data_IF_759664650422
#
_entry.id   IF_759664650422
#
_cell.length_a   1.000
_cell.length_b   1.000
_cell.length_c   1.000
_cell.angle_alpha   90.00
_cell.angle_beta   90.00
_cell.angle_gamma   90.00
#
_symmetry.space_group_name_H-M   'P 1'
#
loop_
_entity.id
_entity.type
_entity.pdbx_description
1 polymer ?
#
# COMPACT_ATOMS: atom_id res chain seq x y z
N UNK A 1 2.87 -10.48 -9.67
CA UNK A 1 1.70 -10.20 -8.91
C UNK A 1 0.99 -11.00 -9.11
N UNK A 2 0.31 -11.68 -9.89
CA UNK A 2 -0.13 -12.75 -10.09
C UNK A 2 0.00 -14.16 -9.27
N UNK A 3 1.27 -14.17 -9.42
CA UNK A 3 1.68 -15.71 -8.62
C UNK A 3 1.42 -14.97 -7.31
N UNK A 4 1.47 -14.10 -6.86
CA UNK A 4 1.29 -13.70 -4.89
C UNK A 4 0.40 -13.85 -4.42
N UNK A 5 -1.42 -13.78 -5.57
CA UNK A 5 -2.13 -14.43 -4.99
C UNK A 5 -2.74 -15.67 -4.49
N UNK A 6 -1.96 -16.40 -5.35
CA UNK A 6 -2.11 -17.63 -5.41
C UNK A 6 -1.19 -18.22 -3.73
N UNK A 7 -0.36 -17.76 -3.12
CA UNK A 7 -0.02 -18.07 -2.09
C UNK A 7 -0.43 -17.38 -0.99
N UNK A 8 -1.01 -16.03 -1.26
CA UNK A 8 -1.26 -15.45 0.38
C UNK A 8 -2.93 -15.04 -0.39
N UNK A 9 -3.46 -13.93 0.40
CA UNK A 9 -4.97 -13.13 0.04
C UNK A 9 -3.70 -12.03 -0.52
N UNK A 10 -4.35 -11.20 -1.37
CA UNK A 10 -3.83 -10.26 -2.19
C UNK A 10 -4.89 -9.35 -2.42
N UNK A 11 -5.36 -9.17 -1.66
CA UNK A 11 -6.59 -7.68 -1.42
C UNK A 11 -5.81 -6.62 -0.96
N UNK A 12 -6.36 -5.50 -1.14
CA UNK A 12 -6.64 -4.12 -0.49
C UNK A 12 -7.95 -3.35 -0.65
N UNK A 13 -7.95 -2.58 0.81
CA UNK A 13 -9.41 -2.06 1.20
C UNK A 13 -8.91 -0.32 1.48
N UNK A 14 -9.62 0.39 0.88
CA UNK A 14 -9.76 1.60 0.67
C UNK A 14 -11.04 2.24 1.51
N UNK A 15 -11.28 3.47 2.43
CA UNK A 15 -12.35 3.37 3.27
C UNK A 15 -12.21 4.96 3.67
N UNK A 16 -13.59 5.31 3.24
CA UNK A 16 -13.85 7.01 3.47
C UNK A 16 -15.12 7.02 4.73
N UNK A 17 -14.89 7.84 5.37
CA UNK A 17 -16.07 8.34 5.96
C UNK A 17 -16.83 9.52 5.51
N UNK A 18 -18.35 9.43 5.23
CA UNK A 18 -18.97 10.43 4.76
C UNK A 18 -19.97 10.94 5.80
N UNK A 19 -20.08 12.25 6.14
CA UNK A 19 -20.73 12.38 7.42
C UNK A 19 -21.88 13.40 6.64
N UNK A 20 -22.86 12.45 6.20
CA UNK A 20 -24.15 12.33 5.67
C UNK A 20 -24.68 10.98 6.40
N UNK A 21 -26.27 10.83 5.88
CA UNK A 21 -26.79 9.44 6.00
C UNK A 21 -26.60 8.76 4.73
N UNK A 22 -26.62 7.09 5.12
CA UNK A 22 -26.55 6.77 3.16
C UNK A 22 -27.93 6.33 2.68
N UNK A 23 -27.69 6.53 1.30
CA UNK A 23 -28.64 6.26 0.61
C UNK A 23 -28.09 4.74 -0.11
N UNK A 24 -28.44 3.53 0.07
CA UNK A 24 -27.85 2.18 -0.34
C UNK A 24 -28.37 2.33 -1.84
N UNK A 25 -29.39 2.87 -2.36
CA UNK A 25 -29.77 2.77 -3.44
C UNK A 25 -29.34 3.29 -4.79
N UNK A 26 -28.81 4.83 -4.11
CA UNK A 26 -28.31 5.82 -4.68
C UNK A 26 -26.65 5.44 -4.82
N UNK A 27 -26.50 5.23 -3.78
CA UNK A 27 -24.79 4.63 -3.90
C UNK A 27 -24.79 3.77 -4.89
N UNK A 28 -25.37 2.31 -4.96
CA UNK A 28 -24.95 1.16 -5.61
C UNK A 28 -25.32 1.98 -7.51
N UNK A 29 -26.48 2.85 -7.89
CA UNK A 29 -26.48 2.94 -8.89
C UNK A 29 -25.51 4.20 -9.14
N UNK A 30 -24.93 4.35 -8.50
CA UNK A 30 -24.03 5.50 -8.61
C UNK A 30 -22.15 4.74 -8.73
N UNK A 31 -22.27 4.04 -8.22
CA UNK A 31 -21.00 3.29 -8.64
C UNK A 31 -21.36 2.39 -9.60
N UNK A 32 -22.36 1.82 -10.08
CA UNK A 32 -22.44 0.97 -11.10
C UNK A 32 -21.94 1.97 -12.27
N UNK A 33 -22.93 2.94 -12.53
CA UNK A 33 -23.11 4.35 -13.69
C UNK A 33 -21.37 4.85 -13.37
N UNK A 34 -20.60 4.78 -12.24
CA UNK A 34 -18.96 5.16 -12.80
C UNK A 34 -18.12 3.75 -12.72
N UNK A 35 -18.41 2.74 -12.55
CA UNK A 35 -17.62 1.64 -12.97
C UNK A 35 -18.04 1.58 -14.59
N UNK A 36 -19.28 1.28 -14.83
CA UNK A 36 -19.36 1.68 -16.09
C UNK A 36 -18.57 2.19 -17.03
N UNK A 37 -18.98 4.07 -16.85
CA UNK A 37 -18.06 5.23 -17.66
C UNK A 37 -16.54 5.13 -17.66
N UNK A 38 -16.45 4.59 -16.48
CA UNK A 38 -14.74 4.24 -16.99
C UNK A 38 -14.06 3.37 -17.24
N UNK A 39 -14.89 2.27 -17.73
CA UNK A 39 -15.03 0.85 -18.26
C UNK A 39 -14.33 -0.05 -17.53
N UNK A 40 -14.50 0.06 -16.42
CA UNK A 40 -13.74 -1.20 -15.53
C UNK A 40 -14.68 -2.15 -15.19
N UNK A 41 -15.31 -2.91 -15.64
CA UNK A 41 -16.57 -3.75 -15.87
C UNK A 41 -16.32 -4.80 -16.48
N UNK A 42 -16.48 -6.32 -15.68
CA UNK A 42 -16.18 -7.24 -16.92
C UNK A 42 -14.69 -7.65 -16.81
N UNK A 43 -13.95 -7.76 -15.93
CA UNK A 43 -12.65 -7.98 -15.67
C UNK A 43 -12.25 -9.71 -16.17
N UNK A 44 -11.43 -9.74 -17.29
CA UNK A 44 -11.54 -10.85 -18.07
C UNK A 44 -9.94 -11.53 -17.53
N UNK A 45 -9.52 -12.40 -16.72
CA UNK A 45 -8.19 -13.11 -16.36
C UNK A 45 -7.61 -14.19 -17.27
N UNK A 46 -6.73 -14.34 -18.25
CA UNK A 46 -6.06 -15.24 -18.60
C UNK A 46 -4.69 -15.16 -18.36
N UNK A 47 -4.85 -16.49 -16.48
CA UNK A 47 -3.61 -17.00 -16.17
C UNK A 47 -2.05 -17.38 -17.40
N UNK A 48 -2.80 -18.05 -18.53
CA UNK A 48 -1.96 -18.65 -18.96
C UNK A 48 -1.11 -18.02 -20.00
N UNK A 49 -1.85 -16.36 -20.36
CA UNK A 49 -0.81 -15.53 -21.36
C UNK A 49 -0.24 -14.49 -20.24
N UNK A 50 -0.75 -14.71 -19.17
CA UNK A 50 -0.44 -13.55 -17.75
C UNK A 50 -1.05 -12.19 -17.94
N UNK A 51 -2.20 -11.98 -18.46
CA UNK A 51 -3.11 -11.10 -19.20
C UNK A 51 -4.38 -10.55 -18.31
N UNK A 52 -4.97 -9.42 -18.51
CA UNK A 52 -5.95 -9.56 -17.80
C UNK A 52 -6.90 -8.23 -18.18
N UNK A 53 -8.42 -8.07 -18.96
CA UNK A 53 -8.59 -7.14 -19.67
C UNK A 53 -10.01 -6.69 -19.38
N UNK A 54 -10.56 -5.40 -18.89
CA UNK A 54 -11.85 -5.20 -18.62
C UNK A 54 -12.87 -5.02 -20.10
N UNK A 55 -13.50 -5.99 -20.28
CA UNK A 55 -14.11 -6.07 -20.92
C UNK A 55 -15.56 -4.81 -21.48
N UNK A 56 -15.70 -3.84 -20.41
CA UNK A 56 -17.03 -3.10 -19.79
C UNK A 56 -18.22 -3.87 -20.04
N UNK A 57 -19.29 -3.10 -20.57
CA UNK A 57 -20.33 -3.16 -20.56
C UNK A 57 -21.68 -3.21 -19.08
N UNK A 58 -22.51 -3.63 -18.80
CA UNK A 58 -23.63 -3.13 -17.96
C UNK A 58 -23.05 -4.36 -16.36
N UNK A 59 -22.79 -3.49 -15.37
CA UNK A 59 -22.62 -4.44 -13.96
C UNK A 59 -23.25 -4.02 -13.12
N UNK A 60 -23.73 -5.12 -12.34
CA UNK A 60 -24.28 -5.07 -10.85
C UNK A 60 -23.21 -5.43 -9.94
N UNK A 61 -23.40 -4.29 -9.21
CA UNK A 61 -22.26 -4.12 -7.53
C UNK A 61 -23.34 -5.07 -6.46
N UNK A 62 -22.40 -6.12 -5.97
CA UNK A 62 -22.70 -5.99 -4.70
C UNK A 62 -22.60 -5.36 -3.69
N UNK A 63 -23.24 -4.32 -3.25
CA UNK A 63 -22.88 -3.52 -2.23
C UNK A 63 -23.56 -4.28 -0.73
N UNK A 64 -22.58 -4.82 0.22
CA UNK A 64 -22.61 -5.13 1.51
C UNK A 64 -23.19 -4.03 2.34
N UNK A 65 -24.45 -3.62 2.81
CA UNK A 65 -24.46 -3.18 4.36
C UNK A 65 -24.43 -3.68 5.85
N UNK A 66 -23.40 -3.13 6.63
CA UNK A 66 -23.48 -3.51 7.54
C UNK A 66 -23.78 -2.36 8.63
N UNK A 67 -24.88 -2.45 9.74
CA UNK A 67 -25.15 -1.63 10.83
C UNK A 67 -23.73 -1.32 11.67
N UNK A 68 -23.80 -0.23 11.74
CA UNK A 68 -22.45 0.43 12.38
C UNK A 68 -22.45 0.31 14.04
N UNK A 69 -23.63 -0.48 14.52
CA UNK A 69 -23.62 -1.03 15.88
C UNK A 69 -23.44 0.00 16.75
N UNK A 70 -22.64 -0.28 17.89
CA UNK A 70 -22.41 1.20 19.58
C UNK A 70 -20.70 1.18 19.33
N UNK A 71 -19.78 0.47 18.26
CA UNK A 71 -18.80 0.73 17.79
C UNK A 71 -18.93 0.49 16.19
N UNK A 72 -19.18 1.68 15.47
CA UNK A 72 -18.40 1.44 13.73
C UNK A 72 -17.47 0.97 13.64
N UNK A 73 -16.33 1.85 14.26
CA UNK A 73 -15.00 1.53 14.10
C UNK A 73 -14.27 0.26 14.50
N UNK A 74 -14.97 -0.70 15.68
CA UNK A 74 -14.72 -2.23 15.29
C UNK A 74 -15.58 -2.54 14.57
N UNK A 75 -16.23 -2.53 13.76
CA UNK A 75 -17.82 -3.27 12.81
C UNK A 75 -16.36 -2.97 11.77
N UNK A 76 -15.95 -1.39 11.47
CA UNK A 76 -15.00 -1.52 10.04
C UNK A 76 -13.96 -2.39 9.86
N UNK A 77 -12.99 -2.55 11.24
CA UNK A 77 -11.73 -3.32 11.19
C UNK A 77 -11.94 -4.70 10.91
N UNK A 78 -13.48 -5.11 11.48
CA UNK A 78 -13.73 -6.15 11.47
C UNK A 78 -14.26 -6.58 9.76
N UNK A 79 -14.39 -5.79 9.32
CA UNK A 79 -15.09 -5.72 7.90
C UNK A 79 -13.57 -5.73 6.99
N UNK A 80 -13.07 -5.00 7.33
CA UNK A 80 -11.45 -4.92 6.42
C UNK A 80 -10.56 -6.13 6.44
N UNK A 81 -10.90 -6.70 7.61
CA UNK A 81 -9.87 -8.11 7.84
C UNK A 81 -10.48 -9.10 6.97
N UNK A 82 -11.78 -8.96 7.26
CA UNK A 82 -13.01 -10.08 6.12
C UNK A 82 -12.74 -9.65 4.81
N UNK A 83 -12.20 -8.76 4.22
CA UNK A 83 -12.21 -8.42 2.49
C UNK A 83 -10.51 -8.41 2.23
N UNK A 84 -10.01 -8.32 3.20
CA UNK A 84 -8.44 -8.32 3.23
C UNK A 84 -8.03 -10.15 2.88
N UNK A 85 -9.07 -11.10 3.56
CA UNK A 85 -8.91 -12.53 3.49
C UNK A 85 -10.07 -13.60 2.44
N UNK A 86 -10.95 -12.31 1.83
CA UNK A 86 -11.66 -13.40 0.97
C UNK A 86 -11.07 -12.82 -0.43
N UNK A 87 -10.56 -14.23 -0.98
CA UNK A 87 -10.01 -14.20 -2.07
C UNK A 87 -10.95 -13.56 -3.30
N UNK A 88 -10.35 -13.46 -4.44
CA UNK A 88 -11.32 -12.59 -5.72
C UNK A 88 -11.15 -13.89 -6.51
N UNK A 89 -12.10 -14.49 -7.44
CA UNK A 89 -11.52 -15.19 -8.46
C UNK A 89 -10.22 -15.73 -9.39
N UNK A 90 -9.62 -16.42 -9.07
CA UNK A 90 -8.32 -16.58 -10.05
C UNK A 90 -8.18 -16.89 -11.18
N UNK A 91 -9.38 -17.29 -12.37
CA UNK A 91 -9.10 -16.92 -13.48
C UNK A 91 -10.17 -16.21 -14.44
N UNK A 92 -11.11 -16.57 -15.20
CA UNK A 92 -11.70 -16.24 -16.13
C UNK A 92 -12.65 -14.74 -16.19
N UNK A 93 -13.45 -14.36 -16.23
CA UNK A 93 -14.57 -13.29 -15.84
C UNK A 93 -14.88 -13.15 -14.29
N UNK A 94 -14.86 -11.91 -13.56
CA UNK A 94 -15.24 -11.55 -12.54
C UNK A 94 -15.12 -10.09 -11.99
N UNK A 95 -15.91 -9.38 -11.32
CA UNK A 95 -15.60 -8.16 -10.64
C UNK A 95 -14.26 -7.94 -9.67
N UNK A 96 -12.93 -7.33 -10.17
CA UNK A 96 -12.26 -7.14 -9.68
C UNK A 96 -12.44 -6.17 -8.20
N UNK A 97 -13.84 -5.92 -8.08
CA UNK A 97 -14.31 -4.93 -6.96
C UNK A 97 -15.07 -5.26 -6.06
N UNK A 98 -15.43 -4.84 -4.63
CA UNK A 98 -16.31 -5.26 -3.46
C UNK A 98 -16.46 -4.14 -2.69
N UNK A 99 -18.00 -3.83 -2.76
CA UNK A 99 -17.78 -2.25 -2.19
C UNK A 99 -18.75 -2.43 -0.69
N UNK A 100 -18.59 -1.93 0.23
CA UNK A 100 -19.71 -2.41 1.85
C UNK A 100 -19.65 -0.77 2.22
N UNK A 101 -21.00 -1.11 2.96
CA UNK A 101 -20.96 0.48 3.98
C UNK A 101 -21.18 -0.12 5.58
N UNK A 102 -20.51 0.92 6.37
CA UNK A 102 -20.85 0.74 7.90
C UNK A 102 -21.67 2.79 7.69
N UNK A 103 -23.00 1.41 8.31
CA UNK A 103 -24.11 2.24 8.72
C UNK A 103 -24.02 3.13 10.18
N UNK A 104 -24.28 4.17 10.19
CA UNK A 104 -23.59 5.03 11.33
C UNK A 104 -24.84 5.91 11.70
N UNK A 105 -25.72 5.61 10.43
CA UNK A 105 -26.83 6.63 10.58
C UNK A 105 -26.95 7.75 10.20
N UNK A 106 -26.48 8.82 10.71
CA UNK A 106 -26.23 10.38 10.23
C UNK A 106 -24.68 10.21 9.42
N UNK A 107 -24.27 9.15 9.61
CA UNK A 107 -22.70 8.98 9.01
C UNK A 107 -22.33 7.81 8.43
N UNK A 108 -21.78 7.64 7.32
CA UNK A 108 -21.32 6.00 6.68
C UNK A 108 -19.94 5.81 6.30
N UNK A 109 -19.36 4.58 6.55
CA UNK A 109 -18.15 4.53 5.93
C UNK A 109 -18.42 3.76 4.82
N UNK A 110 -17.89 3.85 3.78
CA UNK A 110 -17.75 3.41 2.41
C UNK A 110 -16.29 2.67 1.76
N UNK A 111 -15.77 1.52 2.42
CA UNK A 111 -15.09 0.39 1.69
C UNK A 111 -14.93 -0.08 0.41
N UNK A 112 -13.94 0.10 -0.10
CA UNK A 112 -13.71 -0.39 -1.70
C UNK A 112 -12.89 -1.14 -1.59
N UNK A 113 -13.21 -2.42 -1.54
CA UNK A 113 -12.09 -3.26 -1.78
C UNK A 113 -12.02 -3.82 -2.89
N UNK A 114 -10.31 -4.11 -3.69
CA UNK A 114 -10.31 -5.02 -4.73
C UNK A 114 -8.72 -5.76 -4.96
N UNK A 115 -8.93 -6.34 -6.06
CA UNK A 115 -7.78 -7.03 -6.10
C UNK A 115 -6.62 -6.67 -6.27
N UNK A 116 -5.51 -6.84 -5.44
CA UNK A 116 -4.21 -5.55 -5.77
C UNK A 116 -3.40 -5.49 -6.46
N UNK A 117 -3.62 -6.40 -7.65
CA UNK A 117 -2.87 -7.04 -8.84
C UNK A 117 -3.40 -5.76 -10.08
N UNK A 118 -4.31 -5.06 -10.11
CA UNK A 118 -5.17 -4.38 -10.71
C UNK A 118 -4.92 -2.65 -10.52
N UNK A 119 -4.69 -2.46 -9.95
CA UNK A 119 -4.11 -0.86 -9.82
C UNK A 119 -3.35 -0.41 -8.44
N UNK A 120 -2.75 0.78 -8.30
CA UNK A 120 -1.96 0.79 -6.94
C UNK A 120 -3.38 1.82 -6.12
N UNK A 121 -2.56 2.10 -4.81
CA UNK A 121 -3.50 2.86 -4.12
C UNK A 121 -3.88 4.42 -4.77
N UNK A 122 -3.51 5.21 -5.37
CA UNK A 122 -3.64 6.30 -6.09
C UNK A 122 -4.98 6.43 -6.91
N UNK A 123 -4.60 5.39 -7.90
CA UNK A 123 -5.87 4.33 -8.94
C UNK A 123 -7.29 4.88 -8.16
N UNK A 124 -7.53 4.02 -7.79
CA UNK A 124 -8.12 3.62 -6.03
C UNK A 124 -8.85 4.45 -5.56
N UNK A 125 -7.94 5.84 -4.99
CA UNK A 125 -8.27 6.86 -4.50
C UNK A 125 -9.15 7.60 -5.65
N UNK A 126 -8.82 7.76 -6.69
CA UNK A 126 -9.22 8.59 -7.77
C UNK A 126 -10.45 7.78 -8.50
N UNK A 127 -10.86 6.69 -8.42
CA UNK A 127 -12.13 5.84 -8.22
C UNK A 127 -12.99 5.77 -7.49
N UNK A 128 -12.83 5.97 -6.20
CA UNK A 128 -13.36 5.95 -5.03
C UNK A 128 -13.94 7.40 -5.03
N UNK A 129 -12.98 8.71 -5.06
CA UNK A 129 -13.29 9.57 -5.06
C UNK A 129 -14.70 10.04 -6.58
N UNK A 130 -14.51 9.73 -7.20
CA UNK A 130 -15.58 9.47 -8.59
C UNK A 130 -16.36 8.71 -8.10
N UNK A 131 -16.55 7.48 -7.55
CA UNK A 131 -18.29 6.99 -6.88
C UNK A 131 -18.83 7.83 -6.03
N UNK A 132 -17.75 8.60 -5.30
CA UNK A 132 -18.64 9.04 -4.12
C UNK A 132 -19.23 10.96 -4.53
N UNK A 133 -18.95 11.19 -6.00
CA UNK A 133 -19.19 12.22 -6.59
C UNK A 133 -20.61 12.98 -5.68
N UNK A 134 -21.66 12.75 -5.90
CA UNK A 134 -22.94 12.64 -5.50
C UNK A 134 -23.08 13.37 -3.98
N UNK A 135 -22.09 12.75 -2.97
CA UNK A 135 -22.02 12.92 -1.70
C UNK A 135 -20.97 14.22 -1.22
N UNK A 136 -20.63 14.93 -2.62
CA UNK A 136 -19.67 16.46 -2.19
C UNK A 136 -20.52 17.24 -1.99
N UNK A 137 -19.77 18.64 -1.47
CA UNK A 137 -20.45 19.88 -1.10
C UNK A 137 -20.72 20.64 -2.22
N UNK A 138 -19.80 20.34 -3.36
CA UNK A 138 -20.06 20.89 -4.50
C UNK A 138 -21.27 19.54 -5.57
N UNK A 139 -21.84 19.94 -5.80
CA UNK A 139 -23.14 19.24 -6.82
C UNK A 139 -22.20 19.26 -8.22
N UNK A 140 -21.56 18.19 -8.26
CA UNK A 140 -19.93 18.74 -9.47
C UNK A 140 -21.03 18.48 -10.65
N UNK A 141 -21.29 19.97 -11.26
CA UNK A 141 -21.31 20.85 -12.49
C UNK A 141 -20.77 20.30 -13.25
N UNK A 142 -19.83 19.23 -14.11
CA UNK A 142 -19.36 18.36 -14.43
C UNK A 142 -19.01 16.94 -14.16
N UNK A 143 -20.17 16.14 -14.41
CA UNK A 143 -19.88 15.21 -14.53
C UNK A 143 -19.28 14.35 -15.91
N UNK A 144 -18.04 14.65 -15.91
CA UNK A 144 -17.16 14.41 -17.16
C UNK A 144 -16.93 12.86 -16.64
N UNK A 145 -17.39 12.53 -17.38
CA UNK A 145 -16.74 10.95 -17.80
C UNK A 145 -15.51 11.01 -17.66
N UNK A 146 -15.31 10.19 -16.78
CA UNK A 146 -13.74 9.81 -15.87
C UNK A 146 -13.49 8.69 -17.28
N UNK A 147 -12.79 8.82 -18.05
CA UNK A 147 -12.47 7.42 -18.80
C UNK A 147 -11.24 7.27 -19.03
N UNK A 148 -10.53 6.27 -17.98
CA UNK A 148 -8.89 6.61 -18.02
C UNK A 148 -8.64 5.79 -19.03
N UNK A 149 -6.95 5.82 -19.22
CA UNK A 149 -6.18 4.98 -20.24
C UNK A 149 -5.78 3.45 -19.11
N UNK A 150 -6.43 2.35 -19.44
CA UNK A 150 -5.88 1.27 -18.68
C UNK A 150 -4.04 0.89 -19.31
N UNK A 151 -3.06 0.95 -18.08
CA UNK A 151 -2.08 1.17 -17.75
C UNK A 151 -1.49 -0.04 -16.77
N UNK A 152 -0.75 -0.45 -16.88
CA UNK A 152 0.49 -0.24 -17.79
C UNK A 152 0.62 -1.68 -18.72
N UNK A 153 0.66 -1.59 -20.58
CA UNK A 153 0.62 -2.76 -21.16
C UNK A 153 2.17 -3.34 -20.59
N UNK A 154 3.40 -3.05 -20.81
CA UNK A 154 4.33 -3.15 -20.46
C UNK A 154 5.42 -1.89 -19.31
N UNK A 155 6.26 -1.95 -18.71
CA UNK A 155 7.47 -0.97 -18.78
C UNK A 155 8.74 -0.78 -19.87
N UNK A 156 8.17 -1.60 -20.41
CA UNK A 156 9.71 -0.96 -21.92
C UNK A 156 9.87 0.49 -22.40
N UNK A 157 9.22 1.27 -22.22
CA UNK A 157 9.09 2.90 -22.16
C UNK A 157 10.58 3.23 -21.02
N UNK A 158 9.80 2.80 -19.91
CA UNK A 158 10.48 2.96 -18.83
C UNK A 158 12.25 2.69 -18.58
N UNK A 159 12.44 1.34 -19.09
CA UNK A 159 13.89 0.96 -19.39
C UNK A 159 14.42 1.44 -20.38
N UNK A 160 13.84 1.90 -21.70
CA UNK A 160 14.79 2.26 -22.90
C UNK A 160 15.03 3.89 -22.37
N UNK A 161 14.15 4.28 -21.56
CA UNK A 161 14.51 5.77 -21.49
C UNK A 161 15.15 5.55 -19.87
N UNK A 162 15.62 4.89 -19.39
CA UNK A 162 16.70 4.52 -18.65
C UNK A 162 17.37 3.47 -18.84
N UNK A 163 17.95 3.26 -20.23
CA UNK A 163 18.69 2.29 -20.36
C UNK A 163 20.33 2.14 -19.85
N UNK A 164 20.98 3.45 -19.93
CA UNK A 164 22.28 3.38 -19.49
C UNK A 164 22.39 3.63 -17.93
N UNK A 165 21.04 3.40 -16.88
CA UNK A 165 21.20 3.69 -15.94
C UNK A 165 20.98 2.06 -15.51
N UNK A 166 19.65 1.42 -16.02
CA UNK A 166 19.93 0.03 -15.63
C UNK A 166 20.92 -0.56 -15.85
N UNK A 167 21.65 -0.28 -16.84
CA UNK A 167 22.77 -1.20 -17.02
C UNK A 167 24.07 -0.79 -16.07
N UNK A 168 24.19 0.80 -16.24
CA UNK A 168 24.79 1.66 -14.82
C UNK A 168 24.70 0.47 -13.30
N UNK A 169 23.47 0.21 -13.35
CA UNK A 169 22.69 -0.64 -11.74
C UNK A 169 23.22 -1.80 -11.63
N UNK A 170 23.55 -2.68 -12.76
CA UNK A 170 23.67 -3.77 -12.73
C UNK A 170 25.27 -3.83 -11.76
N UNK A 171 26.28 -3.25 -11.91
CA UNK A 171 27.35 -2.77 -11.41
C UNK A 171 27.25 -2.61 -9.53
N UNK A 172 25.97 -2.60 -9.05
CA UNK A 172 25.53 -1.87 -7.91
C UNK A 172 24.80 -3.91 -7.26
N UNK A 173 24.53 -4.73 -8.19
CA UNK A 173 23.99 -5.69 -7.90
C UNK A 173 25.32 -6.55 -6.43
N UNK A 174 26.31 -6.11 -6.58
CA UNK A 174 27.05 -7.18 -5.51
C UNK A 174 26.84 -6.45 -4.29
N UNK A 175 26.78 -5.22 -4.21
CA UNK A 175 26.49 -4.23 -2.74
C UNK A 175 24.81 -5.01 -2.28
N UNK A 176 23.87 -4.59 -3.85
CA UNK A 176 22.29 -5.26 -2.91
C UNK A 176 22.88 -6.33 -2.67
N UNK A 177 23.78 -7.51 -3.58
CA UNK A 177 23.12 -9.08 -2.44
C UNK A 177 23.91 -9.02 -1.70
N UNK A 178 25.18 -8.21 -0.84
CA UNK A 178 26.14 -8.18 0.14
C UNK A 178 24.97 -7.35 1.05
N UNK A 179 24.27 -6.30 1.00
CA UNK A 179 23.29 -5.89 1.89
C UNK A 179 22.02 -6.42 2.12
N UNK A 180 21.58 -7.36 1.16
CA UNK A 180 20.60 -8.52 1.82
C UNK A 180 21.19 -9.45 2.77
N UNK A 181 22.58 -9.86 2.40
CA UNK A 181 23.24 -10.38 3.22
C UNK A 181 23.67 -10.58 4.76
N UNK A 182 23.32 -9.16 4.61
CA UNK A 182 23.60 -8.64 6.11
C UNK A 182 22.68 -8.20 6.94
N UNK A 183 21.46 -8.19 6.23
CA UNK A 183 20.12 -8.24 6.62
C UNK A 183 19.65 -9.35 7.75
N UNK A 184 18.85 -8.82 8.70
CA UNK A 184 17.97 -9.68 9.74
C UNK A 184 17.06 -9.80 8.97
N UNK A 185 16.58 -11.70 9.06
CA UNK A 185 15.59 -11.95 8.36
C UNK A 185 14.59 -11.79 9.06
N UNK A 186 12.89 -11.31 8.58
CA UNK A 186 11.69 -11.22 9.71
C UNK A 186 11.58 -12.99 9.77
N UNK A 187 11.16 -12.99 10.76
CA UNK A 187 10.07 -14.33 10.74
C UNK A 187 9.10 -14.56 9.33
N UNK A 188 9.61 -16.35 8.82
CA UNK A 188 8.51 -16.50 8.22
C UNK A 188 8.39 -18.14 8.25
N UNK A 189 7.39 -18.71 8.25
CA UNK A 189 6.64 -20.16 8.73
C UNK A 189 6.09 -20.60 7.57
N UNK A 190 5.93 -20.16 6.65
CA UNK A 190 5.89 -20.67 5.24
C UNK A 190 4.52 -21.24 5.20
N UNK A 191 3.47 -20.87 6.39
CA UNK A 191 2.06 -21.66 6.46
C UNK A 191 1.53 -21.39 5.66
N UNK A 192 0.49 -22.31 5.38
CA UNK A 192 -0.78 -22.44 3.39
C UNK A 192 -1.59 -21.59 4.19
N UNK A 193 -2.13 -21.19 5.41
CA UNK A 193 -3.10 -20.27 6.22
C UNK A 193 -2.35 -19.88 6.44
N UNK A 194 -2.15 -18.20 5.71
CA UNK A 194 -1.32 -17.42 6.20
C UNK A 194 -2.59 -16.18 5.75
N UNK A 195 -3.12 -15.59 6.60
CA UNK A 195 -4.40 -14.19 7.10
C UNK A 195 -3.52 -13.12 7.48
N UNK A 196 -4.90 -12.13 7.24
CA UNK A 196 -3.56 -10.65 7.66
C UNK A 196 -4.88 -10.33 8.33
N UNK A 197 -4.32 -9.71 9.37
CA UNK A 197 -4.92 -9.06 10.73
C UNK A 197 -4.57 -7.23 9.77
N UNK A 198 -5.69 -6.81 11.03
CA UNK A 198 -5.74 -5.58 10.75
C UNK A 198 -5.50 -4.37 12.16
N UNK A 199 -4.95 -3.45 12.11
CA UNK A 199 -5.30 -2.53 13.17
C UNK A 199 -5.00 -0.73 12.48
N UNK A 200 -5.70 -0.25 13.04
CA UNK A 200 -6.05 1.51 12.27
C UNK A 200 -5.58 2.33 13.73
N UNK A 201 -4.83 3.37 13.19
CA UNK A 201 -4.61 4.62 14.66
C UNK A 201 -4.84 5.67 13.63
N UNK A 202 -5.02 6.76 14.74
CA UNK A 202 -5.19 8.09 13.97
C UNK A 202 -4.06 8.97 14.54
N UNK A 203 -3.61 9.62 13.63
CA UNK A 203 -2.56 11.00 13.97
C UNK A 203 -3.38 12.34 14.04
N UNK A 204 -3.76 12.92 15.13
CA UNK A 204 -3.96 13.87 14.62
C UNK A 204 -3.36 15.01 14.25
N UNK A 205 -3.58 16.53 14.11
CA UNK A 205 -2.95 17.63 13.38
C UNK A 205 -2.00 18.18 14.04
N UNK A 206 -2.17 17.91 15.14
CA UNK A 206 -0.85 18.73 16.00
C UNK A 206 0.25 17.76 15.77
N UNK A 207 0.42 16.27 15.94
CA UNK A 207 1.34 15.04 15.72
C UNK A 207 1.76 15.45 13.83
N UNK A 208 0.81 15.47 12.77
CA UNK A 208 1.11 15.80 11.42
C UNK A 208 2.05 16.95 11.44
N UNK A 209 1.73 18.01 11.92
CA UNK A 209 2.37 19.67 11.85
C UNK A 209 4.04 19.08 12.32
N UNK A 210 4.22 18.71 13.58
CA UNK A 210 5.46 17.69 14.45
C UNK A 210 6.29 17.25 13.25
N UNK A 211 5.01 16.23 12.83
CA UNK A 211 6.03 15.53 11.37
C UNK A 211 6.80 16.49 10.22
N UNK A 212 6.05 17.73 9.61
CA UNK A 212 6.51 18.45 8.93
C UNK A 212 7.13 19.48 9.15
N UNK A 213 7.05 19.68 10.57
CA UNK A 213 8.43 20.31 10.87
C UNK A 213 9.52 19.59 11.08
N UNK A 214 9.33 18.73 11.69
CA UNK A 214 10.79 18.11 11.64
C UNK A 214 11.42 17.69 10.01
N UNK A 215 10.70 17.25 9.28
CA UNK A 215 11.13 17.06 8.23
C UNK A 215 11.24 18.10 7.27
N UNK A 216 11.49 19.68 7.74
CA UNK A 216 11.67 20.55 7.16
C UNK A 216 12.95 21.19 7.52
N UNK A 217 13.46 21.06 9.38
CA UNK A 217 14.10 21.27 10.07
C UNK A 217 15.29 20.87 9.65
N UNK A 218 15.13 18.71 9.61
CA UNK A 218 16.47 18.13 9.33
C UNK A 218 16.67 17.81 7.79
N UNK A 219 16.00 18.51 6.70
CA UNK A 219 16.08 18.99 5.72
C UNK A 219 15.65 17.53 4.89
N UNK A 220 14.60 16.77 5.27
CA UNK A 220 14.53 15.42 4.96
C UNK A 220 13.10 15.39 4.67
N UNK A 221 12.54 14.20 3.73
CA UNK A 221 11.24 13.88 3.16
C UNK A 221 10.08 13.04 4.45
N UNK A 222 9.15 13.53 4.67
CA UNK A 222 7.82 13.00 5.42
C UNK A 222 8.38 11.42 4.97
N UNK A 223 8.28 11.16 4.28
CA UNK A 223 8.41 9.56 3.82
C UNK A 223 9.41 9.18 4.35
N UNK A 224 11.03 9.95 4.15
CA UNK A 224 11.81 9.37 4.60
C UNK A 224 12.12 9.19 6.63
N UNK A 225 11.54 10.48 6.80
CA UNK A 225 11.31 10.58 8.87
C UNK A 225 10.42 9.07 8.75
N UNK A 226 9.25 8.80 7.90
CA UNK A 226 8.47 7.47 8.23
C UNK A 226 9.21 6.31 8.46
N UNK A 227 10.07 6.07 7.35
CA UNK A 227 10.83 5.23 7.07
C UNK A 227 12.12 4.89 8.36
N UNK A 228 12.60 5.75 8.65
CA UNK A 228 13.32 6.04 9.88
C UNK A 228 12.40 5.78 11.29
N UNK A 229 11.76 6.19 11.63
CA UNK A 229 10.78 5.63 12.07
C UNK A 229 10.18 4.18 12.50
N UNK A 230 9.64 3.61 11.20
CA UNK A 230 10.00 2.35 11.13
C UNK A 230 10.81 1.60 11.48
N UNK A 231 12.37 2.12 11.04
CA UNK A 231 13.83 1.16 11.28
C UNK A 231 13.11 1.32 13.12
N UNK A 232 13.13 2.68 13.95
CA UNK A 232 13.06 2.55 15.45
C UNK A 232 11.97 2.01 15.67
N UNK A 233 10.77 1.91 15.41
CA UNK A 233 9.45 0.81 16.16
C UNK A 233 9.77 -0.39 15.65
N UNK A 234 10.24 -0.80 14.80
CA UNK A 234 10.88 -2.15 14.58
C UNK A 234 12.03 -3.02 15.22
N UNK A 235 13.15 -1.73 15.99
CA UNK A 235 14.16 -2.23 16.41
C UNK A 235 14.07 -3.77 17.80
N UNK A 236 12.94 -2.89 18.74
CA UNK A 236 12.76 -4.31 19.90
C UNK A 236 12.45 -5.64 19.23
N UNK A 237 11.48 -5.64 18.08
CA UNK A 237 11.11 -7.17 17.48
C UNK A 237 12.04 -7.67 16.82
N UNK A 238 13.50 -7.22 16.47
CA UNK A 238 14.46 -7.48 15.61
C UNK A 238 15.73 -7.34 16.75
N UNK A 239 15.81 -7.84 18.16
CA UNK A 239 16.62 -7.69 19.15
C UNK A 239 17.43 -8.55 18.92
N UNK A 240 17.17 -9.88 18.65
CA UNK A 240 17.92 -11.01 18.17
C UNK A 240 19.55 -10.65 16.95
N UNK A 241 18.83 -9.55 16.00
CA UNK A 241 19.98 -9.27 15.45
C UNK A 241 21.56 -8.56 15.71
N UNK A 242 21.35 -8.34 17.31
CA UNK A 242 22.28 -7.41 17.88
C UNK A 242 23.39 -8.64 18.34
N UNK A 243 22.79 -9.74 18.65
CA UNK A 243 23.90 -11.04 18.40
C UNK A 243 24.05 -11.54 17.53
N UNK A 244 23.23 -11.84 16.29
CA UNK A 244 23.72 -12.64 15.11
C UNK A 244 25.36 -12.28 14.44
N UNK A 245 25.56 -13.15 14.28
CA UNK A 245 26.83 -13.24 13.55
C UNK A 245 27.15 -12.44 12.45
N UNK A 246 26.09 -12.65 11.45
CA UNK A 246 26.92 -11.93 10.33
C UNK A 246 25.33 -10.66 9.62
N UNK A 247 23.80 -11.39 10.21
CA UNK A 247 22.95 -10.40 10.11
C UNK A 247 22.60 -9.17 11.01
N UNK A 248 22.97 -8.18 10.51
CA UNK A 248 22.99 -7.12 11.99
C UNK A 248 22.33 -6.19 11.14
N UNK A 249 21.65 -6.27 9.93
CA UNK A 249 21.19 -4.57 9.56
C UNK A 249 19.48 -5.33 9.77
N UNK A 250 18.76 -3.99 9.88
CA UNK A 250 17.36 -4.22 9.70
C UNK A 250 16.50 -3.59 8.43
N UNK A 251 16.16 -4.56 7.65
CA UNK A 251 15.33 -3.95 6.52
C UNK A 251 13.92 -3.59 6.28
N UNK A 252 13.85 -2.56 5.78
CA UNK A 252 12.53 -1.67 5.67
C UNK A 252 12.18 -1.56 3.80
N UNK A 253 11.21 -1.65 3.92
CA UNK A 253 10.95 -1.02 2.14
C UNK A 253 10.10 0.06 2.44
N UNK A 254 10.19 1.38 1.19
CA UNK A 254 9.23 2.01 0.95
C UNK A 254 8.60 1.54 -0.93
N UNK A 255 7.26 2.12 -1.22
CA UNK A 255 7.01 2.06 -2.67
C UNK A 255 7.40 3.43 -3.05
N UNK A 256 7.92 2.75 -4.51
CA UNK A 256 7.86 3.96 -5.26
C UNK A 256 6.92 4.57 -6.37
N UNK A 257 6.55 5.45 -6.65
CA UNK A 257 5.74 5.96 -7.30
C UNK A 257 6.04 6.00 -8.84
N UNK A 258 6.22 5.47 -10.25
CA UNK A 258 6.80 5.35 -11.04
C UNK A 258 6.06 6.39 -12.36
N UNK A 259 4.70 7.37 -11.92
CA UNK A 259 3.71 7.96 -12.75
C UNK A 259 4.25 8.73 -13.23
N UNK A 260 5.35 9.41 -12.76
CA UNK A 260 5.98 10.96 -13.48
C UNK A 260 6.88 10.37 -14.57
N UNK A 261 7.85 9.71 -14.34
CA UNK A 261 8.71 8.41 -14.75
C UNK A 261 8.08 7.83 -16.59
N UNK A 262 6.79 8.04 -16.40
CA UNK A 262 5.82 7.33 -17.09
C UNK A 262 5.06 8.09 -17.98
N UNK A 263 5.23 9.46 -17.61
CA UNK A 263 4.68 10.62 -17.95
C UNK A 263 2.83 10.25 -17.94
N UNK A 264 2.58 9.61 -16.68
CA UNK A 264 1.06 9.60 -16.61
C UNK A 264 0.50 10.05 -15.21
N UNK A 265 -0.70 10.86 -15.14
CA UNK A 265 -1.38 11.30 -14.18
C UNK A 265 -2.45 9.99 -13.31
N UNK A 266 -2.59 9.93 -12.51
CA UNK A 266 -3.63 9.22 -11.60
C UNK A 266 -4.81 9.77 -12.18
N UNK A 267 -5.25 11.05 -12.63
CA UNK A 267 -6.68 10.97 -12.91
C UNK A 267 -6.77 10.96 -14.72
N UNK A 268 -5.62 10.35 -15.21
CA UNK A 268 -5.45 10.33 -16.76
C UNK A 268 -5.87 8.59 -16.87
N UNK A 269 -4.83 8.13 -15.92
CA UNK A 269 -4.82 6.81 -16.13
C UNK A 269 -5.00 4.89 -14.69
N UNK A 270 -5.52 4.17 -14.97
CA UNK A 270 -5.94 3.27 -14.27
C UNK A 270 -4.86 2.19 -14.24
N UNK A 271 -4.26 2.03 -12.83
CA UNK A 271 -3.28 0.84 -12.95
C UNK A 271 -1.99 0.49 -12.38
N UNK A 272 -1.57 -0.08 -12.20
CA UNK A 272 -0.14 -0.36 -11.41
C UNK A 272 0.97 0.65 -11.60
N UNK A 273 1.39 1.27 -11.12
CA UNK A 273 2.45 2.22 -11.53
C UNK A 273 3.65 2.52 -10.49
N UNK A 274 4.01 1.24 -9.79
CA UNK A 274 5.01 0.88 -8.40
C UNK A 274 6.17 -0.15 -8.47
N UNK A 275 7.44 1.03 -8.11
CA UNK A 275 8.57 -0.13 -7.90
C UNK A 275 8.66 -0.31 -6.08
N UNK A 276 9.75 -0.47 -6.06
CA UNK A 276 10.17 -0.66 -4.38
C UNK A 276 11.60 0.12 -4.13
N UNK A 277 11.75 0.58 -3.43
CA UNK A 277 13.30 1.09 -2.75
C UNK A 277 13.07 0.18 -1.32
N UNK A 278 14.07 -0.75 -0.67
CA UNK A 278 14.78 -1.11 0.39
C UNK A 278 16.03 -0.66 1.04
N UNK A 279 15.54 0.05 2.40
CA UNK A 279 16.59 0.37 2.95
C UNK A 279 16.59 -0.64 3.92
N UNK A 280 18.17 -0.42 4.38
CA UNK A 280 19.02 -1.57 5.40
C UNK A 280 19.87 -0.58 6.06
N UNK A 281 19.23 -0.47 7.60
CA UNK A 281 20.15 0.19 8.65
C UNK A 281 20.90 -0.89 9.82
N UNK A 282 22.01 -0.70 10.44
CA UNK A 282 22.18 -1.63 11.76
C UNK A 282 21.25 -1.26 12.96
N UNK A 283 20.99 -0.27 13.28
CA UNK A 283 19.92 0.78 14.08
C UNK A 283 20.93 0.60 15.60
N UNK A 284 21.73 1.48 15.63
CA UNK A 284 22.73 0.82 16.64
C UNK A 284 21.74 1.69 17.84
N UNK A 285 22.01 0.78 19.49
CA UNK A 285 21.37 1.27 20.22
C UNK A 285 22.02 2.89 20.87
N UNK A 286 20.80 3.61 21.01
CA UNK A 286 20.95 4.87 21.36
C UNK A 286 21.09 5.84 20.27
N UNK A 287 21.05 5.49 18.95
CA UNK A 287 20.90 6.12 17.86
C UNK A 287 19.25 7.25 17.79
N UNK A 288 19.91 8.42 17.33
CA UNK A 288 18.44 9.18 17.37
C UNK A 288 17.75 9.29 16.41
N UNK A 289 16.35 9.61 16.20
CA UNK A 289 15.59 9.76 15.20
C UNK A 289 16.23 11.10 13.86
N UNK A 290 16.76 11.57 14.30
CA UNK A 290 17.15 12.51 12.93
C UNK A 290 18.67 12.25 12.29
N UNK A 291 19.53 11.26 13.42
CA UNK A 291 20.12 10.62 12.75
C UNK A 291 20.40 9.12 11.55
N UNK A 292 19.10 8.92 12.00
CA UNK A 292 18.23 7.59 10.97
C UNK A 292 17.56 8.09 10.07
N UNK A 293 16.91 9.49 10.08
CA UNK A 293 16.56 10.28 8.85
C UNK A 293 17.49 10.71 7.63
N UNK A 294 18.81 11.44 8.59
CA UNK A 294 19.20 11.30 7.72
C UNK A 294 20.35 10.14 6.83
N UNK A 295 20.29 9.53 7.36
CA UNK A 295 21.01 8.04 6.74
C UNK A 295 19.89 7.40 5.85
N UNK A 296 18.36 7.58 6.34
CA UNK A 296 17.72 6.93 5.18
C UNK A 296 17.37 7.92 3.85
N UNK A 297 17.41 9.34 4.32
CA UNK A 297 17.85 10.56 3.25
C UNK A 297 18.88 10.04 2.30
N UNK A 298 19.99 9.98 2.90
CA UNK A 298 21.20 9.76 1.86
C UNK A 298 21.13 8.20 1.15
N UNK A 299 20.43 7.26 1.70
CA UNK A 299 20.04 5.69 0.72
C UNK A 299 19.12 6.06 -0.24
N UNK A 300 17.82 6.94 0.37
CA UNK A 300 16.98 7.43 -0.83
C UNK A 300 17.16 8.11 -1.82
N UNK A 301 18.30 9.10 -1.64
CA UNK A 301 18.83 9.75 -2.45
C UNK A 301 19.56 9.32 -3.66
N UNK A 302 20.68 8.21 -3.34
CA UNK A 302 21.42 7.72 -3.62
C UNK A 302 20.75 6.35 -4.72
N UNK A 303 19.40 5.60 -3.79
CA UNK A 303 18.83 4.93 -5.37
C UNK A 303 17.80 6.19 -6.26
N UNK A 304 17.60 6.79 -6.12
CA UNK A 304 16.98 8.29 -7.09
C UNK A 304 17.44 8.27 -7.68
N UNK A 305 18.84 9.01 -7.43
CA UNK A 305 19.99 10.07 -8.09
C UNK A 305 20.88 8.54 -9.60
N UNK A 306 20.88 7.32 -8.95
CA UNK A 306 21.26 5.99 -9.54
C UNK A 306 20.04 5.16 -10.26
N UNK A 307 18.91 5.53 -10.10
CA UNK A 307 17.24 4.58 -10.44
C UNK A 307 17.65 3.22 -10.54
N UNK A 308 17.68 2.58 -9.02
CA UNK A 308 18.27 1.97 -8.43
C UNK A 308 16.90 0.90 -7.95
N UNK A 309 16.09 1.87 -7.63
CA UNK A 309 14.26 0.77 -7.85
C UNK A 309 14.29 0.37 -9.21
N UNK A 310 14.97 0.57 -10.61
CA UNK A 310 14.54 -0.30 -11.65
C UNK A 310 15.05 -1.56 -11.40
N UNK A 311 16.14 -1.65 -10.54
CA UNK A 311 16.84 -3.13 -10.39
C UNK A 311 15.51 -4.02 -9.39
N UNK A 312 14.99 -3.19 -8.58
CA UNK A 312 13.80 -4.48 -7.89
C UNK A 312 12.65 -4.91 -9.22
N UNK A 313 12.37 -3.97 -10.35
CA UNK A 313 11.62 -4.56 -10.96
C UNK A 313 12.37 -5.77 -12.21
N UNK A 314 13.36 -5.47 -12.28
CA UNK A 314 14.17 -6.76 -12.68
C UNK A 314 14.40 -8.13 -12.08
N UNK A 315 14.69 -7.64 -10.43
CA UNK A 315 14.76 -8.85 -9.49
C UNK A 315 13.26 -9.89 -9.51
N UNK A 316 12.27 -9.23 -9.31
CA UNK A 316 10.93 -9.17 -9.38
C UNK A 316 10.72 -10.32 -10.89
N UNK A 317 11.20 -9.66 -12.05
CA UNK A 317 11.13 -10.57 -13.38
C UNK A 317 12.09 -11.88 -13.14
N UNK A 318 12.93 -11.80 -12.23
CA UNK A 318 14.13 -13.18 -12.05
C UNK A 318 13.81 -14.20 -11.37
N UNK A 319 13.20 -13.40 -10.20
CA UNK A 319 12.68 -14.17 -8.90
C UNK A 319 11.10 -14.96 -9.40
N UNK A 320 10.41 -14.47 -10.22
CA UNK A 320 9.15 -14.86 -11.19
C UNK A 320 9.97 -16.07 -11.86
N UNK A 321 10.40 -16.00 -12.73
CA UNK A 321 11.40 -17.43 -13.42
C UNK A 321 12.01 -18.30 -12.28
N UNK A 322 12.61 -18.22 -11.34
CA UNK A 322 12.77 -18.94 -10.61
C UNK A 322 11.91 -19.59 -9.50
N UNK A 323 10.63 -18.99 -9.69
CA UNK A 323 9.73 -19.45 -9.16
C UNK A 323 9.01 -21.08 -9.86
N UNK A 324 9.03 -20.86 -10.77
CA UNK A 324 8.56 -21.89 -11.59
C UNK A 324 9.29 -23.58 -11.22
N UNK A 325 10.84 -23.42 -10.58
CA UNK A 325 11.48 -24.33 -9.90
C UNK A 325 11.15 -24.58 -8.21
N UNK A 326 10.46 -23.69 -7.75
CA UNK A 326 10.34 -23.86 -6.66
C UNK A 326 8.57 -24.51 -6.00
N UNK A 327 9.01 -25.14 -4.83
CA UNK A 327 7.65 -25.69 -3.69
C UNK A 327 6.79 -24.68 -3.43
N UNK A 328 5.72 -24.51 -3.08
CA UNK A 328 4.69 -23.57 -2.71
C UNK A 328 5.34 -23.32 -1.48
N UNK A 329 6.31 -23.63 -0.40
CA UNK A 329 6.03 -23.63 0.70
C UNK A 329 7.38 -22.61 0.58
N UNK A 330 8.58 -23.22 -0.21
CA UNK A 330 9.90 -22.09 -0.89
C UNK A 330 9.32 -20.80 -1.16
N UNK A 331 8.42 -20.80 -1.99
CA UNK A 331 7.92 -19.58 -2.48
C UNK A 331 7.45 -18.71 -1.44
N UNK A 332 6.21 -19.40 -0.82
CA UNK A 332 6.22 -18.17 0.63
C UNK A 332 7.14 -17.47 1.29
N UNK A 333 8.43 -17.87 1.74
CA UNK A 333 9.35 -17.60 2.33
C UNK A 333 10.88 -17.21 1.28
N UNK A 334 10.59 -17.06 0.41
CA UNK A 334 11.38 -16.74 -1.05
C UNK A 334 12.12 -15.43 -0.47
N UNK A 335 11.17 -14.45 -0.35
CA UNK A 335 11.43 -12.74 -0.12
C UNK A 335 12.21 -12.83 0.98
N UNK A 336 11.47 -13.42 2.09
CA UNK A 336 12.33 -13.55 3.32
C UNK A 336 13.56 -14.01 3.73
N UNK A 337 13.99 -14.75 2.74
CA UNK A 337 15.29 -15.96 2.48
C UNK A 337 16.33 -14.68 1.37
N UNK A 338 15.45 -13.99 1.06
CA UNK A 338 16.56 -13.95 -0.28
C UNK A 338 16.34 -11.72 -0.72
N UNK A 339 15.39 -11.11 -0.01
CA UNK A 339 15.31 -9.92 -0.05
C UNK A 339 14.85 -9.75 1.14
N UNK A 340 15.28 -9.50 2.26
CA UNK A 340 14.66 -9.70 3.68
C UNK A 340 14.15 -7.78 4.21
N UNK A 341 13.24 -8.14 4.22
CA UNK A 341 12.10 -6.83 4.88
C UNK A 341 11.27 -7.19 6.21
N UNK A 342 11.53 -6.05 6.72
CA UNK A 342 10.71 -6.73 8.33
C UNK A 342 9.36 -5.74 8.02
N UNK A 343 9.12 -4.67 7.26
CA UNK A 343 8.36 -4.03 7.05
C UNK A 343 8.17 -3.19 5.83
N UNK A 344 7.54 -2.98 5.26
CA UNK A 344 7.11 -2.09 4.19
C UNK A 344 6.09 -0.77 4.54
N UNK A 345 6.51 0.35 3.79
CA UNK A 345 5.36 1.47 4.20
C UNK A 345 4.83 1.69 2.85
N UNK A 346 3.72 2.36 2.54
CA UNK A 346 2.91 2.76 1.39
C UNK A 346 2.19 4.25 1.63
N UNK A 347 2.83 4.91 1.54
CA UNK A 347 2.07 6.96 1.71
C UNK A 347 1.35 6.85 0.58
N UNK A 348 0.31 7.52 0.85
CA UNK A 348 -0.63 8.10 0.54
C UNK A 348 -1.56 9.43 0.97
N UNK A 349 -0.82 10.47 -0.36
CA UNK A 349 -1.45 11.91 -0.23
C UNK A 349 -2.60 11.50 -1.00
N UNK A 350 -4.12 12.30 -0.07
CA UNK A 350 -5.16 11.86 -0.87
C UNK A 350 -5.90 13.18 -1.75
N UNK A 351 -5.42 14.24 -0.66
CA UNK A 351 -5.76 15.87 -1.58
C UNK A 351 -5.28 16.14 -3.05
N UNK A 352 -4.00 15.90 -3.23
CA UNK A 352 -4.11 16.15 -4.61
C UNK A 352 -4.81 15.31 -5.95
N UNK A 353 -5.23 13.83 -5.35
CA UNK A 353 -6.19 12.98 -6.15
C UNK A 353 -7.74 13.66 -5.89
N UNK A 354 -8.04 14.55 -5.17
CA UNK A 354 -9.38 14.40 -4.79
C UNK A 354 -9.19 16.12 -5.34
N UNK A 355 -8.71 16.50 -5.42
CA UNK A 355 -8.74 18.47 -6.42
C UNK A 355 -8.34 19.31 -5.01
N UNK A 356 -7.87 18.86 -3.73
CA UNK A 356 -7.44 19.74 -2.84
C UNK A 356 -8.12 19.00 -1.57
N UNK A 357 -7.73 19.72 -0.49
CA UNK A 357 -7.64 19.35 0.99
C UNK A 357 -9.44 20.05 1.35
N UNK A 358 -10.32 18.97 1.38
CA UNK A 358 -11.67 19.03 2.16
C UNK A 358 -12.25 19.57 2.67
N UNK A 359 -11.73 21.48 3.16
CA UNK A 359 -12.26 21.79 4.07
C UNK A 359 -13.75 22.39 3.45
N UNK A 360 -14.23 21.86 4.78
CA UNK A 360 -15.56 21.82 5.09
C UNK A 360 -16.63 20.90 4.04
N UNK A 361 -15.97 19.92 3.71
CA UNK A 361 -16.66 18.73 2.97
C UNK A 361 -17.19 17.44 3.74
N UNK A 362 -18.04 16.68 3.32
CA UNK A 362 -18.71 15.41 3.75
C UNK A 362 -17.55 14.45 3.98
N UNK A 363 -16.26 14.86 3.79
CA UNK A 363 -15.34 13.76 3.89
C UNK A 363 -14.41 13.66 5.15
N UNK A 364 -14.07 13.14 5.85
CA UNK A 364 -13.40 12.60 7.17
C UNK A 364 -12.23 12.51 7.48
N UNK A 365 -12.32 10.91 7.24
CA UNK A 365 -11.46 9.85 7.37
C UNK A 365 -11.28 9.46 6.15
N UNK A 366 -10.10 8.51 6.21
CA UNK A 366 -9.21 7.65 4.87
C UNK A 366 -8.73 6.74 5.57
N UNK A 367 -8.87 5.59 5.67
CA UNK A 367 -8.78 4.56 5.95
C UNK A 367 -8.09 3.49 4.88
N UNK A 368 -6.74 2.94 4.38
CA UNK A 368 -6.01 1.88 3.86
C UNK A 368 -5.41 0.82 4.69
N UNK A 369 -5.92 -0.30 4.15
CA UNK A 369 -5.31 -1.40 4.46
C UNK A 369 -4.75 -2.62 3.43
N UNK A 370 -3.52 -2.79 3.35
CA UNK A 370 -2.93 -3.05 2.05
C UNK A 370 -2.61 -4.79 2.90
N UNK A 371 -2.36 -5.93 1.90
CA UNK A 371 -2.39 -7.20 2.29
C UNK A 371 -0.93 -7.45 2.14
N UNK A 372 -0.11 -8.34 2.85
CA UNK A 372 1.00 -8.32 3.22
C UNK A 372 1.92 -8.78 1.89
N UNK A 373 1.31 -10.12 1.09
CA UNK A 373 1.47 -10.05 0.19
C UNK A 373 2.87 -11.29 0.47
N UNK A 374 4.00 -11.83 -0.23
CA UNK A 374 4.79 -12.72 -0.14
C UNK A 374 6.44 -11.71 0.75
N UNK A 375 6.00 -10.32 0.29
CA UNK A 375 7.61 -9.45 0.62
C UNK A 375 7.51 -9.58 1.84
N UNK A 376 6.74 -8.97 2.59
CA UNK A 376 7.15 -8.95 4.09
C UNK A 376 6.21 -8.95 5.02
N UNK A 377 5.89 -9.45 6.45
CA UNK A 377 4.93 -9.81 7.44
C UNK A 377 4.50 -8.74 7.91
N UNK A 378 4.83 -7.11 7.53
CA UNK A 378 4.09 -6.18 8.01
C UNK A 378 3.94 -5.35 7.68
N UNK A 379 3.11 -4.26 7.04
CA UNK A 379 2.74 -3.29 5.78
C UNK A 379 2.09 -2.44 6.75
N UNK A 380 3.04 -1.04 6.46
CA UNK A 380 2.34 0.46 7.34
C UNK A 380 1.82 1.51 5.78
N UNK A 381 0.21 1.40 5.80
CA UNK A 381 -0.59 2.01 4.96
C UNK A 381 -0.60 3.37 5.35
N UNK A 382 0.22 4.02 5.23
CA UNK A 382 0.03 5.81 5.58
C UNK A 382 -0.64 6.77 4.78
N UNK A 383 -1.91 7.28 5.15
CA UNK A 383 -3.18 7.88 4.59
C UNK A 383 -3.20 9.22 4.73
N UNK A 384 -2.68 10.55 4.42
CA UNK A 384 -3.36 11.48 4.33
C UNK A 384 -4.48 12.35 3.92
N UNK A 385 -5.30 12.74 4.62
CA UNK A 385 -6.43 13.91 4.19
C UNK A 385 -6.54 14.92 4.85
N UNK A 386 -6.08 15.83 4.26
CA UNK A 386 -6.30 16.93 5.17
C UNK A 386 -5.35 17.49 6.14
N UNK A 387 -5.35 17.61 7.75
CA UNK A 387 -4.82 18.02 8.72
C UNK A 387 -4.70 16.09 9.05
N UNK A 388 -5.42 14.96 8.73
CA UNK A 388 -5.20 14.07 9.45
C UNK A 388 -4.19 13.05 8.75
N UNK A 389 -3.93 11.74 9.61
CA UNK A 389 -2.83 11.02 8.76
C UNK A 389 -3.67 9.31 9.93
N UNK A 390 -4.05 8.96 8.70
CA UNK A 390 -4.08 7.66 8.69
C UNK A 390 -3.22 6.57 8.98
N UNK A 391 -3.06 5.42 9.85
CA UNK A 391 -2.21 4.59 9.90
C UNK A 391 -2.70 2.85 10.24
N UNK A 392 -3.07 2.40 9.12
CA UNK A 392 -3.46 1.35 8.61
C UNK A 392 -2.07 -0.08 8.91
N UNK A 393 -2.22 -0.55 9.82
CA UNK A 393 -1.14 -1.56 9.75
C UNK A 393 -1.62 -2.84 9.78
N UNK A 394 -0.95 -3.52 8.69
CA UNK A 394 -1.61 -4.99 7.87
C UNK A 394 -0.76 -6.00 8.49
N UNK A 395 -0.53 -7.36 9.04
CA UNK A 395 0.32 -8.02 9.78
C UNK A 395 -0.09 -9.52 9.20
N UNK A 396 0.89 -10.61 8.54
CA UNK A 396 0.55 -11.95 8.46
C UNK A 396 0.50 -12.58 9.54
N UNK A 397 -0.62 -12.99 10.28
CA UNK A 397 -1.38 -13.53 11.66
C UNK A 397 0.02 -14.72 11.71
N UNK A 398 0.41 -15.84 10.26
CA UNK A 398 1.18 -16.75 10.83
C UNK A 398 2.29 -16.35 11.12
N UNK A 399 3.22 -15.13 10.99
CA UNK A 399 4.22 -14.74 11.27
C UNK A 399 4.35 -13.48 12.47
N UNK A 400 3.53 -12.87 12.38
CA UNK A 400 3.60 -11.83 13.63
C UNK A 400 1.99 -12.05 14.58
N UNK A 401 2.00 -11.84 15.53
CA UNK A 401 1.29 -11.34 16.69
C UNK A 401 0.38 -10.18 16.44
N UNK A 402 -0.51 -10.17 17.22
CA UNK A 402 -1.44 -9.25 17.12
C UNK A 402 -0.44 -7.88 17.87
N UNK A 403 -0.28 -8.69 19.35
CA UNK A 403 0.29 -8.32 19.97
C UNK A 403 2.19 -7.35 19.29
N UNK A 404 2.59 -8.18 19.05
CA UNK A 404 4.01 -7.89 18.24
C UNK A 404 3.64 -6.38 17.32
N UNK A 405 2.80 -6.70 16.09
CA UNK A 405 2.24 -5.43 15.13
C UNK A 405 1.91 -4.10 15.96
N UNK A 406 0.74 -4.36 17.19
CA UNK A 406 0.30 -3.11 17.83
C UNK A 406 1.52 -2.62 18.87
N UNK A 407 2.44 -3.46 18.93
CA UNK A 407 3.69 -2.46 19.98
C UNK A 407 4.64 -2.29 18.68
N UNK A 408 4.92 -2.65 17.16
CA UNK A 408 5.60 -1.73 16.47
C UNK A 408 4.70 -0.58 16.35
N UNK A 409 3.33 -0.85 15.89
CA UNK A 409 2.42 0.71 16.08
C UNK A 409 2.69 1.79 17.22
N UNK A 410 2.78 0.97 18.06
CA UNK A 410 2.84 2.19 19.35
C UNK A 410 4.09 2.80 19.08
N UNK A 411 5.26 2.07 19.30
CA UNK A 411 6.41 2.69 19.02
C UNK A 411 6.74 3.56 17.74
N UNK A 412 5.90 3.11 16.87
CA UNK A 412 5.86 4.03 15.58
C UNK A 412 5.35 5.49 15.97
N UNK A 413 3.97 5.50 16.60
CA UNK A 413 3.51 6.84 17.03
C UNK A 413 3.90 7.16 18.36
N UNK A 414 4.92 6.67 19.10
CA UNK A 414 5.74 7.42 19.98
C UNK A 414 6.71 8.30 19.08
N UNK A 415 7.23 7.53 18.16
CA UNK A 415 8.54 8.57 17.69
C UNK A 415 7.67 9.86 16.83
N UNK A 416 6.34 9.59 16.46
CA UNK A 416 5.49 10.59 16.18
C UNK A 416 5.10 11.70 17.01
N UNK A 417 4.60 11.09 18.04
CA UNK A 417 4.32 12.05 19.79
C UNK A 417 5.53 12.85 20.13
N UNK A 418 7.02 12.38 19.97
CA UNK A 418 8.49 12.73 20.23
C UNK A 418 8.73 14.37 19.66
N UNK A 419 7.63 14.67 18.31
CA UNK A 419 8.26 15.84 17.58
C UNK A 419 7.20 16.72 17.95
N UNK A 420 5.93 16.70 19.03
CA UNK A 420 5.48 17.97 18.98
C UNK A 420 5.51 19.27 19.19
#
# INVERSE_FOLDING_TARGET
MLRWRDLHPYSAVHMVRVARPCDPTRLKEQIEARLQAAGLTGLTLDRSRGRFEFQGGPTTVELTILPGGDDPRATARLEIIRQLNLPFARDGRFSPFRFFVIDGGTSFDVGLAYDHFIAGGDSIAVLLRHCLDGYGDKRGTDAHSWTPHLYPHTYRRLFLRHLGSALRGLAYLPELSASARRAYRAPCHGAADASNGFLCYRVDSAGFEGLRRAARTWGVTVNELFLAMLLSALDPAAAGRRTAARRKQLGVASIVNLRSELESDAHVSFGQFLSSLRISHPVPPGVGLEQLAAAVHSETRRVRTHHLYLQSLLALGVSGFMWRYLSPEQRRCFFAKHYPIWAGITPLYVDPLWGGAPNGTAFSEYVRAVSTGPLSPLVFAITTLGDSVWLGVTFRTADVSSDAAATAAREFLRCIASLR
#
